data_IF_425388388134
#
_entry.id   IF_425388388134
#
_cell.length_a   1.000
_cell.length_b   1.000
_cell.length_c   1.000
_cell.angle_alpha   90.00
_cell.angle_beta   90.00
_cell.angle_gamma   90.00
#
_symmetry.space_group_name_H-M   'P 1'
#
loop_
_entity.id
_entity.type
_entity.pdbx_description
1 polymer ?
#
# COMPACT_ATOMS: atom_id res chain seq x y z
N UNK A 1 17.37 30.45 -54.71
CA UNK A 1 16.22 30.02 -53.85
C UNK A 1 17.04 29.26 -52.95
N UNK A 2 16.28 29.82 -51.76
CA UNK A 2 16.60 29.57 -50.01
C UNK A 2 16.39 27.99 -49.92
N UNK A 3 17.08 27.29 -49.73
CA UNK A 3 17.25 26.19 -48.58
C UNK A 3 17.05 26.15 -47.06
N UNK A 4 15.99 25.80 -46.88
CA UNK A 4 15.77 25.64 -45.34
C UNK A 4 16.92 24.73 -44.38
N UNK A 5 17.00 24.88 -43.43
CA UNK A 5 18.54 23.90 -42.83
C UNK A 5 18.28 22.44 -42.47
N UNK A 6 18.85 22.19 -42.83
CA UNK A 6 18.99 20.53 -42.71
C UNK A 6 18.65 20.06 -41.30
N UNK A 7 17.18 20.23 -40.98
CA UNK A 7 17.30 19.25 -39.02
C UNK A 7 17.97 17.96 -38.96
N UNK A 8 19.14 17.84 -38.25
CA UNK A 8 19.64 16.42 -37.94
C UNK A 8 18.48 15.83 -37.00
N UNK A 9 18.25 14.46 -37.93
CA UNK A 9 17.53 13.32 -37.60
C UNK A 9 17.57 12.76 -35.86
N UNK A 10 19.08 13.19 -35.62
CA UNK A 10 19.70 12.48 -34.35
C UNK A 10 19.34 12.84 -32.84
N UNK A 11 19.11 13.98 -33.05
CA UNK A 11 18.15 14.65 -31.83
C UNK A 11 17.15 13.82 -31.21
N UNK A 12 15.97 14.13 -32.02
CA UNK A 12 14.83 13.61 -31.76
C UNK A 12 14.46 11.89 -31.52
N UNK A 13 15.68 11.31 -32.00
CA UNK A 13 15.80 9.70 -31.63
C UNK A 13 17.03 9.41 -30.33
N UNK A 14 17.53 10.77 -29.98
CA UNK A 14 18.04 10.73 -28.68
C UNK A 14 17.21 10.67 -27.39
N UNK A 15 16.26 11.93 -28.17
CA UNK A 15 15.09 12.54 -26.75
C UNK A 15 13.92 11.33 -26.83
N UNK A 16 13.58 10.38 -27.65
CA UNK A 16 12.79 9.25 -28.01
C UNK A 16 13.28 7.87 -27.25
N UNK A 17 14.77 8.06 -27.43
CA UNK A 17 15.08 6.72 -26.10
C UNK A 17 15.41 7.29 -24.80
N UNK A 18 15.84 8.24 -24.35
CA UNK A 18 15.44 8.65 -22.96
C UNK A 18 14.14 8.84 -22.35
N UNK A 19 13.42 9.38 -23.70
CA UNK A 19 11.79 9.02 -23.44
C UNK A 19 11.19 7.52 -22.55
N UNK A 20 11.59 6.31 -23.86
CA UNK A 20 11.13 4.84 -23.56
C UNK A 20 11.96 4.38 -22.38
N UNK A 21 13.34 4.73 -21.86
CA UNK A 21 14.33 4.85 -20.58
C UNK A 21 13.21 4.67 -19.57
N UNK A 22 12.50 6.05 -19.48
CA UNK A 22 12.06 6.52 -18.06
C UNK A 22 10.54 5.85 -18.20
N UNK A 23 9.83 5.76 -18.78
CA UNK A 23 8.52 5.07 -18.73
C UNK A 23 8.22 3.58 -18.99
N UNK A 24 10.22 2.72 -18.53
CA UNK A 24 9.78 1.72 -18.58
C UNK A 24 10.14 1.53 -16.84
N UNK A 25 9.23 0.78 -16.04
CA UNK A 25 9.57 0.74 -14.88
C UNK A 25 9.90 -1.06 -14.32
N UNK A 26 10.92 -0.76 -14.32
CA UNK A 26 11.56 -2.02 -13.81
C UNK A 26 11.12 -2.66 -12.24
N UNK A 27 10.04 -3.39 -11.90
CA UNK A 27 9.91 -4.33 -10.96
C UNK A 27 8.90 -5.27 -11.21
N UNK A 28 9.65 -6.25 -10.64
CA UNK A 28 9.28 -8.13 -10.08
C UNK A 28 9.19 -7.79 -9.15
N UNK A 29 7.73 -8.33 -9.01
CA UNK A 29 7.06 -8.52 -7.63
C UNK A 29 6.40 -9.57 -7.53
N UNK A 30 6.47 -11.07 -7.81
CA UNK A 30 5.89 -12.03 -7.66
C UNK A 30 4.71 -11.69 -6.95
N UNK A 31 3.24 -12.36 -7.55
CA UNK A 31 2.37 -11.99 -6.45
C UNK A 31 2.37 -12.78 -5.08
N UNK A 32 2.83 -12.42 -4.08
CA UNK A 32 2.68 -12.83 -2.16
C UNK A 32 0.85 -13.76 -2.65
N UNK A 33 1.54 -14.70 -2.24
CA UNK A 33 -0.32 -15.75 -2.29
C UNK A 33 -1.44 -15.19 -1.58
N UNK A 34 -2.09 -14.82 -2.50
CA UNK A 34 -3.29 -13.83 -1.54
C UNK A 34 -3.62 -15.45 -0.91
N UNK A 35 -3.03 -15.60 0.27
CA UNK A 35 -3.80 -16.55 1.66
C UNK A 35 -4.65 -15.45 1.89
N UNK A 36 -5.98 -15.34 1.85
CA UNK A 36 -7.16 -14.94 1.57
C UNK A 36 -7.35 -14.66 3.21
N UNK A 37 -6.89 -13.55 3.69
CA UNK A 37 -6.67 -13.05 4.89
C UNK A 37 -8.11 -13.46 5.31
N UNK A 38 -8.35 -14.09 6.66
CA UNK A 38 -9.58 -13.87 7.18
C UNK A 38 -9.47 -12.43 8.01
N UNK A 39 -9.83 -11.69 6.87
CA UNK A 39 -9.98 -10.14 7.35
C UNK A 39 -10.75 -9.76 8.10
N UNK A 40 -10.13 -8.67 9.15
CA UNK A 40 -10.53 -7.98 10.00
C UNK A 40 -11.82 -7.09 9.92
N UNK A 41 -13.44 -7.75 10.21
CA UNK A 41 -14.42 -7.16 9.41
C UNK A 41 -14.78 -6.17 10.56
N UNK A 42 -14.92 -4.44 9.93
CA UNK A 42 -14.98 -3.56 10.32
C UNK A 42 -16.41 -3.50 11.03
N UNK A 43 -17.28 -3.30 12.33
CA UNK A 43 -17.92 -3.87 13.05
C UNK A 43 -18.48 -2.20 13.90
N UNK A 44 -19.74 -1.87 14.74
CA UNK A 44 -19.85 -1.04 14.90
C UNK A 44 -20.01 -1.51 16.00
N UNK A 45 -19.46 -1.59 17.13
CA UNK A 45 -19.83 -2.15 18.78
C UNK A 45 -20.19 -1.08 19.64
N UNK A 46 -20.66 -1.26 20.91
CA UNK A 46 -20.46 -0.27 22.06
C UNK A 46 -19.36 -1.19 22.94
N UNK A 47 -18.73 -0.12 23.54
CA UNK A 47 -17.73 -0.76 24.42
C UNK A 47 -17.81 0.27 25.58
N UNK A 48 -17.49 -0.05 26.51
CA UNK A 48 -17.61 0.99 27.98
C UNK A 48 -16.30 1.87 27.81
N UNK A 49 -16.67 3.10 28.24
CA UNK A 49 -15.43 3.93 28.19
C UNK A 49 -14.25 4.06 28.85
N UNK A 50 -14.40 2.97 30.68
CA UNK A 50 -12.96 3.07 31.13
C UNK A 50 -12.50 1.59 30.55
N UNK A 51 -13.06 0.38 29.55
CA UNK A 51 -12.43 -0.33 28.79
C UNK A 51 -11.59 -0.11 27.99
N UNK A 52 -12.19 1.23 27.10
CA UNK A 52 -11.55 2.06 26.01
C UNK A 52 -10.32 2.57 26.75
N UNK A 53 -10.79 3.48 27.65
CA UNK A 53 -9.39 4.04 28.08
C UNK A 53 -7.96 3.09 28.63
N UNK A 54 -8.48 2.10 29.08
CA UNK A 54 -7.33 1.29 29.40
C UNK A 54 -6.52 0.70 28.34
N UNK A 55 -7.17 0.58 27.00
CA UNK A 55 -6.70 -0.12 25.72
C UNK A 55 -6.02 1.31 25.17
N UNK A 56 -6.54 2.04 25.12
CA UNK A 56 -5.92 3.50 24.75
C UNK A 56 -4.45 3.80 25.57
N UNK A 57 -4.87 4.03 26.55
CA UNK A 57 -3.69 4.43 27.63
C UNK A 57 -2.36 3.87 27.10
N UNK A 58 -2.30 2.57 27.09
CA UNK A 58 -1.08 1.60 26.70
C UNK A 58 -0.41 2.21 25.22
N UNK A 59 -1.50 3.36 24.12
CA UNK A 59 -0.99 3.45 22.78
C UNK A 59 -1.00 2.57 21.39
N UNK A 60 -0.38 3.07 20.93
CA UNK A 60 -0.28 2.27 19.26
C UNK A 60 -0.75 0.64 19.19
N UNK A 61 -1.96 0.42 18.58
CA UNK A 61 -2.43 -1.00 18.51
C UNK A 61 -3.40 -1.56 19.40
N UNK A 62 -3.84 -0.72 19.92
CA UNK A 62 -4.71 -0.41 21.21
C UNK A 62 -6.43 -1.81 20.49
N UNK A 63 -6.30 -1.46 19.86
CA UNK A 63 -7.51 -2.41 18.67
C UNK A 63 -7.18 -3.51 18.76
N UNK A 64 -5.83 -3.89 17.98
CA UNK A 64 -5.36 -5.34 18.35
C UNK A 64 -5.06 -5.75 19.53
N UNK A 65 -5.40 -5.49 20.73
CA UNK A 65 -5.09 -6.10 21.91
C UNK A 65 -6.51 -6.36 22.64
N UNK A 66 -7.72 -5.11 21.87
CA UNK A 66 -8.72 -5.50 22.31
C UNK A 66 -9.22 -6.74 21.20
N UNK A 67 -8.92 -7.11 20.10
CA UNK A 67 -9.33 -8.06 19.75
C UNK A 67 -8.36 -9.17 20.67
N UNK A 68 -7.66 -9.32 20.29
CA UNK A 68 -6.60 -10.48 20.91
C UNK A 68 -7.29 -10.71 22.56
N UNK A 69 -7.95 -9.69 23.13
CA UNK A 69 -8.50 -10.02 24.76
C UNK A 69 -9.97 -10.74 24.14
N UNK A 70 -10.73 -10.24 23.32
CA UNK A 70 -11.57 -11.02 22.87
C UNK A 70 -11.23 -12.21 22.28
N UNK A 71 -10.83 -12.59 21.16
CA UNK A 71 -10.61 -14.21 21.38
C UNK A 71 -10.44 -15.14 22.43
N UNK A 72 -9.17 -14.68 23.01
CA UNK A 72 -8.81 -15.46 24.79
C UNK A 72 -10.56 -15.36 25.78
N UNK A 73 -11.24 -14.71 25.37
CA UNK A 73 -12.31 -14.93 25.79
C UNK A 73 -13.18 -15.80 25.27
N UNK A 74 -13.41 -15.59 24.10
CA UNK A 74 -14.19 -16.74 23.38
C UNK A 74 -13.56 -18.18 22.80
N UNK A 75 -12.14 -18.25 23.26
CA UNK A 75 -11.39 -19.45 23.37
C UNK A 75 -11.32 -20.11 22.01
N UNK A 76 -10.51 -18.87 21.24
CA UNK A 76 -10.60 -18.87 20.14
C UNK A 76 -8.46 -19.19 20.22
N UNK A 77 -8.07 -19.06 20.71
CA UNK A 77 -6.86 -19.26 20.96
C UNK A 77 -6.26 -20.54 22.02
#
# INVERSE_FOLDING_TARGET
>A
MAYPPRRHTSATEKAEALFKAATTKPADAKPKANVIPQGKEQVSIRIDHDVLAYFQDEGAGWQDRINSALRKAAKLD
#
